data_IF_506367937746
#
_entry.id   IF_506367937746
#
_cell.length_a   1.000
_cell.length_b   1.000
_cell.length_c   1.000
_cell.angle_alpha   90.00
_cell.angle_beta   90.00
_cell.angle_gamma   90.00
#
_symmetry.space_group_name_H-M   'P 1'
#
loop_
_entity.id
_entity.type
_entity.pdbx_description
1 polymer ?
#
# COMPACT_ATOMS: atom_id res chain seq x y z
N UNK A 1 -3.39 -21.94 15.18
CA UNK A 1 -3.27 -21.79 14.01
C UNK A 1 -3.04 -20.27 14.04
N UNK A 2 -4.25 -19.67 14.71
CA UNK A 2 -4.12 -18.18 15.08
C UNK A 2 -2.90 -17.33 14.85
N UNK A 3 -2.05 -17.92 15.99
CA UNK A 3 -0.76 -16.67 15.87
C UNK A 3 -0.12 -16.82 14.70
N UNK A 4 0.50 -17.91 13.83
CA UNK A 4 1.29 -17.46 12.92
C UNK A 4 0.54 -16.50 11.52
N UNK A 5 -0.34 -16.68 11.41
CA UNK A 5 -1.19 -16.22 10.70
C UNK A 5 -1.30 -15.06 11.04
N UNK A 6 -1.54 -14.11 12.41
CA UNK A 6 -1.22 -12.95 12.48
C UNK A 6 -0.01 -12.41 12.45
N UNK A 7 0.42 -13.22 12.44
CA UNK A 7 1.92 -12.77 12.47
C UNK A 7 2.85 -12.59 10.98
N UNK A 8 1.86 -13.13 10.22
CA UNK A 8 2.21 -13.16 8.72
C UNK A 8 1.52 -12.12 8.11
N UNK A 9 0.49 -11.72 8.67
CA UNK A 9 -0.43 -10.09 8.37
C UNK A 9 0.50 -9.28 9.10
N UNK A 10 1.03 -9.14 9.90
CA UNK A 10 1.97 -8.18 11.00
C UNK A 10 2.85 -7.75 10.15
N UNK A 11 3.68 -8.93 9.74
CA UNK A 11 4.40 -8.84 8.61
C UNK A 11 4.71 -7.66 7.12
N UNK A 12 3.42 -8.47 6.52
CA UNK A 12 2.77 -7.78 5.20
C UNK A 12 2.28 -6.68 5.22
N UNK A 13 1.37 -6.18 6.48
CA UNK A 13 1.20 -4.36 7.15
C UNK A 13 2.37 -3.44 7.46
N UNK A 14 3.31 -4.15 7.79
CA UNK A 14 4.77 -3.78 8.26
C UNK A 14 5.70 -3.31 6.60
N UNK A 15 5.20 -4.34 5.84
CA UNK A 15 6.10 -4.06 4.68
C UNK A 15 5.36 -3.22 3.72
N UNK A 16 3.96 -3.16 3.78
CA UNK A 16 3.07 -2.03 2.72
C UNK A 16 2.81 -0.94 3.55
N UNK A 17 3.20 -0.66 4.54
CA UNK A 17 3.72 0.69 5.36
C UNK A 17 5.03 1.51 5.20
N UNK A 18 6.16 0.32 4.87
CA UNK A 18 7.43 0.76 4.38
C UNK A 18 6.89 1.46 3.14
N UNK A 19 6.75 0.57 2.36
CA UNK A 19 6.32 0.96 0.75
C UNK A 19 5.14 2.23 0.50
N UNK A 20 4.18 2.51 1.64
CA UNK A 20 3.88 3.76 1.83
C UNK A 20 4.46 5.02 2.30
N UNK A 21 5.31 4.76 3.07
CA UNK A 21 6.58 5.96 3.25
C UNK A 21 7.29 5.92 2.21
N UNK A 22 7.64 5.16 1.47
CA UNK A 22 8.91 5.00 0.46
C UNK A 22 8.00 6.47 -0.52
N UNK A 23 6.81 5.94 -0.78
CA UNK A 23 5.98 6.72 -2.30
C UNK A 23 5.87 7.64 -1.78
N UNK A 24 5.50 8.12 -0.28
CA UNK A 24 5.70 9.97 -0.15
C UNK A 24 7.01 10.53 0.06
N UNK A 25 7.96 9.55 0.30
CA UNK A 25 9.05 10.06 0.22
C UNK A 25 9.51 10.52 -1.31
N UNK A 26 8.82 10.13 -2.18
CA UNK A 26 9.16 10.31 -3.40
C UNK A 26 9.86 9.29 -4.20
N UNK A 27 9.75 7.88 -3.66
CA UNK A 27 10.86 6.32 -3.96
C UNK A 27 10.15 5.98 -4.67
N UNK A 28 10.69 5.35 -5.82
CA UNK A 28 10.16 4.94 -6.96
C UNK A 28 10.37 3.26 -7.03
N UNK A 29 10.79 2.85 -5.97
CA UNK A 29 10.71 1.19 -5.96
C UNK A 29 9.70 0.66 -5.17
N UNK A 30 8.13 1.21 -4.77
CA UNK A 30 7.23 0.74 -4.39
C UNK A 30 6.61 0.74 -5.24
N UNK A 31 6.46 1.31 -6.51
CA UNK A 31 5.90 1.42 -7.67
C UNK A 31 5.61 -0.31 -8.70
N UNK A 32 4.14 -0.24 -8.99
CA UNK A 32 4.08 -1.05 -9.77
C UNK A 32 4.64 -1.09 -11.09
N UNK A 33 5.10 -2.17 -12.15
CA UNK A 33 5.07 -1.96 -13.46
C UNK A 33 4.71 -0.97 -14.43
N UNK A 34 3.45 -0.61 -14.10
CA UNK A 34 2.55 0.08 -15.11
C UNK A 34 2.58 1.64 -14.29
N UNK A 35 2.57 1.90 -13.00
CA UNK A 35 2.95 3.34 -12.41
C UNK A 35 4.26 3.74 -13.02
N UNK A 36 5.70 2.57 -12.66
CA UNK A 36 6.91 2.68 -13.18
C UNK A 36 7.09 3.54 -14.28
N UNK A 37 6.37 3.06 -15.49
CA UNK A 37 6.20 3.50 -17.11
C UNK A 37 5.25 4.42 -17.21
N UNK A 38 4.61 4.54 -16.39
CA UNK A 38 4.17 6.26 -16.15
C UNK A 38 4.82 6.87 -15.68
N UNK A 39 5.56 7.05 -14.40
CA UNK A 39 6.44 7.67 -14.00
C UNK A 39 7.77 8.54 -15.22
N UNK A 40 8.49 7.21 -16.21
CA UNK A 40 9.20 7.11 -16.41
C UNK A 40 8.85 7.64 -17.74
N UNK A 41 7.73 7.76 -18.37
CA UNK A 41 7.26 8.21 -19.71
C UNK A 41 7.38 10.09 -18.76
N UNK A 42 6.88 9.86 -17.82
CA UNK A 42 6.35 11.65 -17.65
C UNK A 42 7.45 12.60 -18.09
N UNK A 43 8.95 11.87 -16.79
CA UNK A 43 10.05 11.90 -16.64
C UNK A 43 10.81 12.22 -18.01
N UNK A 44 10.70 11.52 -19.11
CA UNK A 44 11.16 11.36 -20.63
C UNK A 44 10.58 12.65 -20.76
N UNK A 45 9.06 12.98 -20.93
CA UNK A 45 8.85 13.63 -21.67
C UNK A 45 8.95 15.42 -21.02
N UNK A 46 9.42 15.50 -19.55
CA UNK A 46 9.54 16.75 -18.83
C UNK A 46 11.20 17.02 -19.38
N UNK A 47 12.23 16.13 -19.58
CA UNK A 47 13.45 16.39 -20.06
C UNK A 47 13.52 16.76 -21.75
N UNK A 48 12.87 16.21 -22.55
CA UNK A 48 12.38 16.63 -23.92
C UNK A 48 11.83 17.93 -23.98
N UNK A 49 11.04 18.30 -22.81
CA UNK A 49 10.46 19.86 -23.16
C UNK A 49 11.39 20.88 -22.65
N UNK A 50 12.30 20.54 -21.78
CA UNK A 50 13.07 21.34 -20.76
C UNK A 50 13.95 21.49 -22.04
N UNK A 51 14.94 20.78 -22.94
CA UNK A 51 15.59 20.67 -23.87
C UNK A 51 15.33 21.90 -24.98
N UNK A 52 13.69 21.73 -24.79
CA UNK A 52 13.37 22.76 -26.09
C UNK A 52 12.84 24.05 -25.36
N UNK A 53 13.09 24.51 -24.10
CA UNK A 53 12.49 25.68 -23.55
C UNK A 53 11.01 25.88 -23.13
N UNK A 54 10.44 24.81 -23.20
CA UNK A 54 8.93 24.56 -23.05
C UNK A 54 8.88 24.26 -21.45
N UNK A 55 7.81 24.58 -20.97
CA UNK A 55 7.13 24.08 -19.56
C UNK A 55 7.24 23.00 -19.43
N UNK A 56 7.31 22.25 -18.25
CA UNK A 56 7.24 20.70 -17.80
C UNK A 56 6.05 20.39 -16.94
N UNK A 57 5.01 21.81 -16.75
CA UNK A 57 4.02 21.53 -16.03
C UNK A 57 2.93 20.02 -16.65
N UNK A 58 2.54 20.24 -17.30
CA UNK A 58 2.27 18.56 -17.75
C UNK A 58 2.85 17.53 -17.80
N UNK A 59 4.48 16.90 -17.41
CA UNK A 59 4.70 16.39 -17.10
C UNK A 59 5.06 15.89 -15.46
N UNK A 60 4.99 16.98 -14.56
CA UNK A 60 5.08 17.20 -13.58
C UNK A 60 3.42 16.55 -12.88
N UNK A 61 2.46 16.91 -13.31
CA UNK A 61 1.16 16.77 -12.96
C UNK A 61 0.62 15.42 -13.65
N UNK A 62 1.61 14.67 -13.91
CA UNK A 62 1.41 13.26 -14.93
C UNK A 62 2.49 12.55 -13.89
N UNK A 63 3.73 12.66 -13.35
CA UNK A 63 4.35 12.27 -11.64
C UNK A 63 3.09 12.53 -10.84
N UNK A 64 2.82 13.76 -10.62
CA UNK A 64 2.58 13.83 -9.11
C UNK A 64 1.28 13.33 -9.45
N UNK A 65 0.31 12.93 -10.26
CA UNK A 65 -0.63 11.81 -10.60
C UNK A 65 -0.54 10.42 -10.22
N UNK A 66 0.46 10.33 -10.68
CA UNK A 66 1.32 8.93 -10.96
C UNK A 66 1.78 8.58 -8.97
N UNK A 67 2.17 9.72 -8.41
CA UNK A 67 2.44 8.93 -7.35
C UNK A 67 1.12 8.99 -6.42
N UNK A 68 0.30 10.02 -6.61
CA UNK A 68 -0.68 9.63 -5.77
C UNK A 68 -1.90 8.81 -6.01
N UNK A 69 -1.91 8.03 -7.57
CA UNK A 69 -2.50 7.02 -7.54
C UNK A 69 -1.89 5.80 -6.79
N UNK A 70 -0.22 5.54 -7.02
CA UNK A 70 0.38 4.74 -6.17
C UNK A 70 -0.20 4.86 -4.38
N UNK A 71 -0.05 5.93 -3.99
CA UNK A 71 -0.42 6.12 -2.12
C UNK A 71 -2.03 5.48 -2.20
N UNK A 72 -2.90 5.68 -2.54
CA UNK A 72 -4.25 5.34 -2.66
C UNK A 72 -4.18 3.89 -2.81
N UNK A 73 -3.54 3.11 -3.69
CA UNK A 73 -3.64 1.32 -3.60
C UNK A 73 -2.99 1.25 -2.60
N UNK A 74 -1.45 1.85 -1.72
CA UNK A 74 -1.06 1.36 -0.96
C UNK A 74 -2.02 1.29 -0.01
N UNK A 75 -2.56 2.28 0.18
CA UNK A 75 -3.56 2.68 1.22
C UNK A 75 -4.91 2.12 1.35
N UNK A 76 -5.39 1.63 0.34
CA UNK A 76 -6.71 0.30 0.08
C UNK A 76 -5.56 -1.13 0.59
N UNK A 77 -4.94 -1.12 -0.02
CA UNK A 77 -4.25 -2.95 0.12
C UNK A 77 -3.70 -2.44 1.69
N UNK A 78 -3.65 -1.41 2.11
CA UNK A 78 -3.55 -1.47 4.18
C UNK A 78 -4.63 -2.00 4.72
N UNK A 79 -5.87 -1.30 4.09
CA UNK A 79 -7.01 -1.16 4.49
C UNK A 79 -7.31 -2.75 4.38
N UNK A 80 -7.14 -3.33 3.33
CA UNK A 80 -7.48 -4.66 3.21
C UNK A 80 -6.93 -5.67 4.66
N UNK A 81 -5.26 -5.24 4.49
CA UNK A 81 -4.88 -6.36 5.61
C UNK A 81 -5.27 -6.46 6.91
N UNK A 82 -5.60 -5.29 7.53
CA UNK A 82 -6.20 -4.74 8.73
C UNK A 82 -7.60 -4.81 9.03
N UNK A 83 -8.51 -4.90 8.17
CA UNK A 83 -9.45 -5.35 8.08
C UNK A 83 -9.22 -7.14 8.39
N UNK A 84 -8.72 -7.56 7.46
CA UNK A 84 -8.49 -9.34 7.63
C UNK A 84 -7.85 -9.92 9.08
N UNK A 85 -6.86 -9.06 9.15
CA UNK A 85 -6.33 -9.04 10.55
C UNK A 85 -7.43 -8.97 11.94
N UNK A 86 -8.23 -7.86 11.46
CA UNK A 86 -9.60 -7.49 12.78
C UNK A 86 -10.43 -9.27 12.69
N UNK A 87 -10.45 -9.58 12.01
CA UNK A 87 -11.10 -10.83 11.58
C UNK A 87 -10.86 -11.37 12.11
N UNK A 88 -9.53 -11.96 11.52
CA UNK A 88 -8.85 -13.19 12.70
C UNK A 88 -9.14 -12.79 14.56
N UNK A 89 -8.84 -12.09 14.52
CA UNK A 89 -8.64 -11.66 16.36
C UNK A 89 -10.73 -11.38 16.45
N UNK A 90 -11.18 -11.38 16.13
CA UNK A 90 -12.74 -11.77 16.16
C UNK A 90 -12.92 -12.94 16.16
N UNK A 91 -12.77 -13.92 15.08
CA UNK A 91 -12.92 -15.11 15.17
C UNK A 91 -12.43 -15.70 16.28
N UNK A 92 -10.95 -15.30 16.96
CA UNK A 92 -10.70 -16.16 18.01
C UNK A 92 -10.82 -15.64 19.29
N UNK A 93 -11.50 -14.49 19.73
CA UNK A 93 -12.40 -14.20 20.66
C UNK A 93 -13.61 -14.97 20.73
N UNK A 94 -14.66 -14.91 19.64
CA UNK A 94 -15.90 -16.13 19.42
C UNK A 94 -15.50 -17.54 19.85
N UNK A 95 -14.11 -18.18 19.56
CA UNK A 95 -13.61 -19.39 19.74
C UNK A 95 -13.80 -19.60 21.30
N UNK A 96 -12.72 -18.64 21.81
CA UNK A 96 -12.49 -18.66 23.35
C UNK A 96 -13.49 -18.53 24.24
N UNK A 97 -15.07 -17.24 23.61
CA UNK A 97 -16.24 -17.57 24.36
C UNK A 97 -17.26 -18.62 24.21
N UNK A 98 -17.27 -19.38 23.16
CA UNK A 98 -17.48 -20.51 22.95
C UNK A 98 -17.40 -21.95 23.89
N UNK A 99 -15.78 -21.71 24.16
CA UNK A 99 -15.12 -22.50 25.00
C UNK A 99 -15.44 -22.39 26.70
N UNK A 100 -15.56 -21.23 26.92
CA UNK A 100 -15.93 -20.61 28.02
C UNK A 100 -17.70 -21.40 28.03
N UNK A 101 -18.39 -21.16 27.49
CA UNK A 101 -19.65 -21.46 27.69
C UNK A 101 -20.28 -22.82 28.17
N UNK A 102 -19.11 -24.05 27.63
CA UNK A 102 -19.32 -25.37 27.64
C UNK A 102 -18.57 -25.71 28.88
N UNK A 103 -17.69 -24.95 29.60
CA UNK A 103 -16.90 -25.34 30.87
C UNK A 103 -17.28 -25.01 32.40
N UNK A 104 -18.76 -24.20 32.10
CA UNK A 104 -19.66 -24.09 33.50
C UNK A 104 -20.84 -24.74 33.81
N UNK A 105 -20.20 -26.05 34.18
CA UNK A 105 -20.94 -27.12 34.68
C UNK A 105 -19.42 -28.19 35.55
#
# INVERSE_FOLDING_TARGET
MSNADLRRLDREIRATSKKLEAVRRGELWPLNGRERRAMLRAAASGAYRTTRGRSTGRAETQMESTASAAEMRLTAELNALHGERQRLITEAARAKAAKKSSGWW
#
